data_IF_715593974225
#
_entry.id   IF_715593974225
#
_cell.length_a   1.000
_cell.length_b   1.000
_cell.length_c   1.000
_cell.angle_alpha   90.00
_cell.angle_beta   90.00
_cell.angle_gamma   90.00
#
_symmetry.space_group_name_H-M   'P 1'
#
loop_
_entity.id
_entity.type
_entity.pdbx_description
1 polymer ?
#
# COMPACT_ATOMS: atom_id res chain seq x y z
N UNK A 1 31.12 26.76 -25.13
CA UNK A 1 29.32 26.71 -25.25
C UNK A 1 29.53 25.81 -26.07
N UNK A 2 29.18 24.59 -25.29
CA UNK A 2 28.48 23.71 -26.17
C UNK A 2 27.17 23.62 -26.01
N UNK A 3 26.41 23.49 -27.45
CA UNK A 3 24.75 23.68 -27.45
C UNK A 3 24.64 22.25 -26.66
N UNK A 4 24.03 21.76 -25.91
CA UNK A 4 23.22 20.41 -25.55
C UNK A 4 22.02 20.14 -26.74
N UNK A 5 22.15 18.78 -26.89
CA UNK A 5 21.64 18.73 -28.41
C UNK A 5 20.09 18.68 -27.70
N UNK A 6 19.19 19.52 -28.61
CA UNK A 6 18.09 19.49 -28.75
C UNK A 6 17.29 18.09 -28.61
N UNK A 7 17.09 17.51 -27.29
CA UNK A 7 16.11 16.28 -27.48
C UNK A 7 15.07 16.37 -28.04
N UNK A 8 14.37 16.06 -29.38
CA UNK A 8 13.46 16.15 -29.80
C UNK A 8 12.25 15.71 -28.63
N UNK A 9 10.72 16.47 -29.41
CA UNK A 9 9.95 16.17 -28.16
C UNK A 9 9.42 14.61 -28.65
N UNK A 10 9.99 13.68 -27.72
CA UNK A 10 9.31 12.30 -27.81
C UNK A 10 7.81 12.55 -27.51
N UNK A 11 7.17 12.19 -28.46
CA UNK A 11 5.27 11.90 -28.80
C UNK A 11 5.29 11.32 -27.25
N UNK A 12 5.29 12.05 -26.60
CA UNK A 12 4.36 11.29 -25.12
C UNK A 12 2.98 11.10 -25.81
N UNK A 13 3.08 10.08 -26.22
CA UNK A 13 1.77 9.72 -26.40
C UNK A 13 0.87 9.20 -24.80
N UNK A 14 0.84 10.53 -24.09
CA UNK A 14 -0.21 10.49 -23.00
C UNK A 14 -1.02 11.48 -23.21
N UNK A 15 -2.06 11.18 -23.41
CA UNK A 15 -3.28 12.57 -23.47
C UNK A 15 -3.43 13.02 -22.44
N UNK A 16 -2.58 14.34 -22.37
CA UNK A 16 -3.24 15.42 -21.41
C UNK A 16 -4.38 15.77 -21.16
N UNK A 17 -5.27 15.79 -22.33
CA UNK A 17 -6.67 16.49 -21.50
C UNK A 17 -7.20 15.01 -20.87
N UNK A 18 -7.04 13.72 -21.47
CA UNK A 18 -7.13 12.94 -20.19
C UNK A 18 -7.25 12.73 -18.78
N UNK A 19 -5.27 13.13 -18.65
CA UNK A 19 -5.17 13.28 -17.48
C UNK A 19 -5.72 14.28 -16.35
N UNK A 20 -6.35 15.45 -17.36
CA UNK A 20 -6.48 16.61 -16.11
C UNK A 20 -8.23 16.22 -16.46
N UNK A 21 -8.74 15.51 -17.19
CA UNK A 21 -9.90 14.63 -17.05
C UNK A 21 -9.97 13.80 -15.31
N UNK A 22 -9.42 13.20 -15.53
CA UNK A 22 -9.08 12.25 -14.28
C UNK A 22 -8.74 12.68 -13.45
N UNK A 23 -7.76 14.09 -13.22
CA UNK A 23 -7.57 14.80 -11.86
C UNK A 23 -8.89 15.60 -11.44
N UNK A 24 -9.52 15.88 -12.21
CA UNK A 24 -10.65 16.74 -11.92
C UNK A 24 -11.55 15.49 -10.90
N UNK A 25 -11.88 14.20 -11.59
CA UNK A 25 -12.91 13.52 -11.38
C UNK A 25 -12.54 13.28 -9.70
N UNK A 26 -11.14 12.93 -9.45
CA UNK A 26 -10.21 12.34 -7.88
C UNK A 26 -10.58 13.50 -7.27
N UNK A 27 -10.25 14.89 -8.07
CA UNK A 27 -10.59 15.95 -6.74
C UNK A 27 -12.28 15.65 -5.95
N UNK A 28 -13.37 15.59 -7.01
CA UNK A 28 -14.77 15.86 -6.61
C UNK A 28 -14.83 14.30 -6.17
N UNK A 29 -14.54 13.16 -6.59
CA UNK A 29 -14.05 12.22 -5.17
C UNK A 29 -13.73 11.87 -4.03
N UNK A 30 -12.65 12.71 -4.41
CA UNK A 30 -12.05 12.66 -2.53
C UNK A 30 -12.69 14.10 -1.78
N UNK A 31 -14.10 14.73 -2.48
CA UNK A 31 -14.90 15.48 -1.12
C UNK A 31 -15.15 15.74 -0.22
N UNK A 32 -15.76 14.29 -0.18
CA UNK A 32 -16.25 13.86 1.23
C UNK A 32 -15.37 13.60 2.14
N UNK A 33 -14.01 13.42 1.74
CA UNK A 33 -13.17 12.62 2.85
C UNK A 33 -11.87 13.38 3.47
N UNK A 34 -11.72 13.13 4.70
CA UNK A 34 -10.38 14.03 5.33
C UNK A 34 -9.16 12.36 4.62
N UNK A 35 -8.25 13.10 4.24
CA UNK A 35 -7.11 12.32 3.04
C UNK A 35 -5.59 12.07 4.19
N UNK A 36 -5.50 10.66 4.54
CA UNK A 36 -4.11 11.03 5.52
C UNK A 36 -3.25 9.64 4.43
N UNK A 37 -2.03 10.29 3.52
CA UNK A 37 -1.19 9.66 3.00
C UNK A 37 -0.28 9.05 3.55
N UNK A 38 -0.19 7.97 3.48
CA UNK A 38 1.11 6.31 3.89
C UNK A 38 1.81 6.05 3.19
N UNK A 39 3.16 6.79 2.69
CA UNK A 39 3.80 6.15 1.52
C UNK A 39 5.28 6.66 1.79
N UNK A 40 5.93 5.33 1.87
CA UNK A 40 7.55 5.88 2.20
C UNK A 40 8.47 6.52 0.63
N UNK A 41 7.84 5.84 -0.59
CA UNK A 41 8.34 7.10 -1.69
C UNK A 41 7.51 8.30 -1.95
N UNK A 42 8.58 9.26 -2.09
CA UNK A 42 8.39 10.67 -1.81
C UNK A 42 7.99 10.98 -3.58
N UNK A 43 7.95 10.49 -4.56
CA UNK A 43 7.44 10.74 -6.00
C UNK A 43 6.22 10.49 -5.68
N UNK A 44 5.71 9.21 -5.18
CA UNK A 44 4.21 9.04 -5.18
C UNK A 44 3.09 9.56 -3.88
N UNK A 45 3.99 10.06 -2.80
CA UNK A 45 3.73 11.43 -1.75
C UNK A 45 3.23 13.10 -2.82
N UNK A 46 4.47 13.22 -3.70
CA UNK A 46 3.86 14.25 -3.98
C UNK A 46 2.90 14.57 -5.19
N UNK A 47 2.99 13.23 -6.21
CA UNK A 47 1.77 13.04 -6.88
C UNK A 47 -0.02 13.17 -6.66
N UNK A 48 0.35 12.52 -5.47
CA UNK A 48 -1.23 12.69 -4.56
C UNK A 48 -1.24 13.76 -3.66
N UNK A 49 -0.30 14.26 -3.45
CA UNK A 49 -0.59 15.95 -2.73
C UNK A 49 -0.86 16.82 -3.62
N UNK A 50 -0.34 16.65 -5.22
CA UNK A 50 -1.11 17.56 -6.25
C UNK A 50 -2.35 17.08 -6.43
N UNK A 51 -2.77 15.91 -6.22
CA UNK A 51 -3.66 15.53 -6.47
C UNK A 51 -4.92 16.49 -5.31
N UNK A 52 -4.31 16.08 -4.41
CA UNK A 52 -5.53 16.32 -3.10
C UNK A 52 -5.40 17.65 -2.56
N UNK A 53 -4.42 18.82 -2.95
CA UNK A 53 -3.94 19.72 -3.00
C UNK A 53 -5.42 20.79 -4.13
N UNK A 54 -5.17 20.34 -4.99
CA UNK A 54 -5.80 20.97 -5.75
C UNK A 54 -4.92 22.39 -6.69
N UNK A 55 -5.68 22.99 -7.41
CA UNK A 55 -5.00 24.00 -8.57
C UNK A 55 -5.44 25.10 -7.66
N UNK A 56 -4.72 25.44 -6.15
CA UNK A 56 -4.79 26.71 -5.69
C UNK A 56 -3.52 27.76 -6.46
N UNK A 57 -3.75 28.80 -6.43
CA UNK A 57 -2.86 29.46 -7.12
C UNK A 57 -2.55 30.58 -6.20
N UNK A 58 -1.29 29.47 -4.97
CA UNK A 58 -0.43 30.67 -4.22
C UNK A 58 0.41 29.50 -3.17
N UNK A 59 1.42 29.75 -1.99
CA UNK A 59 1.70 28.70 -1.42
C UNK A 59 0.88 28.27 -0.17
N UNK A 60 0.09 27.40 0.05
CA UNK A 60 -1.04 27.19 0.52
C UNK A 60 -0.53 26.19 2.08
N UNK A 61 -1.73 27.03 2.97
CA UNK A 61 -1.81 26.14 4.12
C UNK A 61 -2.10 24.58 3.02
N UNK A 62 -1.94 23.85 3.77
CA UNK A 62 -2.49 22.28 3.63
C UNK A 62 -3.83 22.25 3.94
N UNK A 63 -4.70 22.07 2.12
CA UNK A 63 -6.24 21.93 2.47
C UNK A 63 -6.21 21.16 3.67
N UNK A 64 -7.88 21.56 4.64
CA UNK A 64 -8.43 21.19 5.67
C UNK A 64 -8.53 19.50 5.35
N UNK A 65 -8.88 19.38 4.04
CA UNK A 65 -8.73 17.89 4.30
C UNK A 65 -7.35 17.03 4.24
N UNK A 66 -6.71 17.49 4.36
CA UNK A 66 -4.94 16.72 4.20
C UNK A 66 -4.78 16.46 5.47
N UNK A 67 -4.74 15.40 6.46
CA UNK A 67 -4.47 14.84 7.56
C UNK A 67 -2.76 15.15 7.89
N UNK A 68 -2.07 14.85 6.87
CA UNK A 68 -0.94 14.59 6.87
C UNK A 68 -0.05 13.94 6.00
N UNK A 69 1.07 13.62 6.01
CA UNK A 69 2.19 11.99 5.10
C UNK A 69 2.51 11.75 6.09
N UNK A 70 2.28 10.34 6.27
CA UNK A 70 2.92 9.17 7.28
C UNK A 70 3.91 8.53 5.84
N UNK A 71 5.27 8.03 6.40
CA UNK A 71 6.33 7.40 6.06
C UNK A 71 6.08 5.77 7.02
N UNK A 72 6.22 6.27 8.03
CA UNK A 72 5.71 4.57 9.02
C UNK A 72 4.56 4.77 9.66
N UNK A 73 4.49 2.92 10.03
CA UNK A 73 3.12 3.21 10.90
C UNK A 73 2.70 3.39 12.39
N UNK A 74 3.92 4.30 12.79
CA UNK A 74 3.71 5.17 14.00
C UNK A 74 3.43 6.75 13.41
N UNK A 75 4.12 6.69 12.58
CA UNK A 75 3.23 8.06 12.16
C UNK A 75 1.56 8.28 11.37
N UNK A 76 1.12 7.44 11.03
CA UNK A 76 -0.36 7.00 10.35
C UNK A 76 -1.04 6.92 11.72
N UNK A 77 -0.39 6.47 12.77
CA UNK A 77 -1.04 6.31 14.47
C UNK A 77 -1.34 7.54 14.35
N UNK A 78 -0.21 8.60 14.62
CA UNK A 78 -0.33 9.72 15.25
C UNK A 78 -1.07 10.59 14.60
N UNK A 79 -0.99 10.64 13.43
CA UNK A 79 -2.28 11.78 12.61
C UNK A 79 -3.57 11.56 12.27
N UNK A 80 -4.17 9.65 12.43
CA UNK A 80 -5.57 9.31 12.41
C UNK A 80 -5.70 9.83 13.72
N UNK A 81 -7.13 10.34 13.36
CA UNK A 81 -8.15 11.30 14.60
C UNK A 81 -8.69 9.97 14.67
N UNK A 82 -9.55 10.07 16.31
CA UNK A 82 -10.75 9.16 16.80
C UNK A 82 -11.70 10.01 16.52
N UNK A 83 -13.14 9.95 16.30
CA UNK A 83 -13.37 8.69 14.94
C UNK A 83 -12.75 9.30 13.60
N UNK A 84 -12.47 8.27 13.23
CA UNK A 84 -11.79 8.35 11.26
C UNK A 84 -12.36 7.47 10.45
N UNK A 85 -14.13 7.60 10.92
CA UNK A 85 -15.08 6.94 10.06
C UNK A 85 -14.83 8.15 8.27
N UNK A 86 -14.70 9.23 8.43
CA UNK A 86 -14.87 10.07 7.32
C UNK A 86 -12.95 10.01 6.85
N UNK A 87 -12.26 9.57 7.40
CA UNK A 87 -10.91 9.66 6.90
C UNK A 87 -11.06 8.70 5.95
N UNK A 88 -9.98 8.83 4.70
CA UNK A 88 -9.93 7.86 3.77
C UNK A 88 -8.42 7.67 3.55
N UNK A 89 -7.37 6.45 4.05
CA UNK A 89 -6.23 6.46 4.15
C UNK A 89 -5.63 6.20 2.75
N UNK A 90 -4.79 6.77 2.16
CA UNK A 90 -4.28 6.39 0.65
C UNK A 90 -2.76 5.89 1.32
N UNK A 91 -2.87 4.47 0.84
CA UNK A 91 -1.15 3.70 1.37
C UNK A 91 -1.23 3.35 0.12
N UNK A 92 1.04 3.12 0.22
CA UNK A 92 1.27 1.95 -0.55
C UNK A 92 1.17 0.65 0.37
N UNK A 93 1.58 -0.24 -0.21
CA UNK A 93 2.04 -1.55 0.07
C UNK A 93 2.75 -1.62 1.29
N UNK A 94 3.93 -0.53 1.10
CA UNK A 94 4.76 -0.96 2.07
C UNK A 94 5.37 0.78 2.89
N UNK A 95 5.63 1.05 3.88
CA UNK A 95 6.24 1.94 4.69
C UNK A 95 7.88 1.83 4.96
N UNK A 96 8.62 2.40 5.70
CA UNK A 96 9.66 2.70 6.10
C UNK A 96 10.06 1.37 7.31
N UNK A 97 8.78 0.96 8.03
CA UNK A 97 8.71 -0.05 8.94
C UNK A 97 8.58 -1.31 8.45
N UNK A 98 8.31 -1.51 7.00
CA UNK A 98 8.03 -2.73 6.49
C UNK A 98 6.60 -2.81 5.90
N UNK A 99 6.08 -3.84 5.66
CA UNK A 99 4.73 -4.10 5.11
C UNK A 99 3.21 -3.89 6.10
N UNK A 100 2.23 -3.30 5.16
CA UNK A 100 1.36 -1.86 5.77
C UNK A 100 0.53 -2.98 6.44
N UNK A 101 0.13 -4.34 5.98
CA UNK A 101 -1.00 -5.25 6.59
C UNK A 101 -1.16 -5.70 7.97
N UNK A 102 0.13 -5.46 8.72
CA UNK A 102 -0.44 -5.48 10.09
C UNK A 102 -0.85 -4.38 10.33
N UNK A 103 -0.55 -2.85 9.80
CA UNK A 103 -1.21 -1.78 10.46
C UNK A 103 -2.68 -1.64 10.16
N UNK A 104 -2.84 -1.89 8.64
CA UNK A 104 -4.51 -2.65 8.22
C UNK A 104 -5.08 -3.46 9.07
N UNK A 105 -5.00 -4.10 9.41
CA UNK A 105 -5.37 -4.86 10.07
C UNK A 105 -5.46 -4.35 11.38
N UNK A 106 -4.75 -3.49 12.24
CA UNK A 106 -5.02 -2.79 13.11
C UNK A 106 -6.17 -1.61 13.17
N UNK A 107 -5.78 -0.74 11.87
CA UNK A 107 -6.81 0.14 11.50
C UNK A 107 -8.25 -0.05 11.55
N UNK A 108 -8.58 -1.39 10.54
CA UNK A 108 -9.61 -2.54 10.53
C UNK A 108 -10.47 -2.58 11.63
N UNK A 109 -10.29 -2.84 12.40
CA UNK A 109 -10.35 -3.34 13.84
C UNK A 109 -10.95 -2.38 14.80
N UNK A 110 -10.87 -1.28 14.85
CA UNK A 110 -11.16 0.22 15.47
C UNK A 110 -12.27 0.43 15.23
N UNK A 111 -13.10 1.07 16.65
CA UNK A 111 -14.74 1.05 16.16
C UNK A 111 -14.95 1.48 15.74
N UNK A 112 -14.20 2.87 14.78
CA UNK A 112 -14.48 4.03 13.88
C UNK A 112 -13.19 3.92 13.30
N UNK A 113 -13.22 2.30 12.06
CA UNK A 113 -11.99 2.47 11.27
C UNK A 113 -12.39 3.14 9.92
N UNK A 114 -10.62 3.75 9.71
CA UNK A 114 -11.16 4.49 8.30
C UNK A 114 -11.44 3.40 6.85
N UNK A 115 -11.37 3.90 5.90
CA UNK A 115 -11.29 3.87 4.74
C UNK A 115 -10.09 3.80 4.49
N UNK A 116 -9.64 2.45 3.93
CA UNK A 116 -8.10 2.31 3.30
C UNK A 116 -8.33 2.06 1.54
N UNK A 117 -7.55 2.71 1.07
CA UNK A 117 -7.09 2.56 -0.46
C UNK A 117 -5.67 1.74 -0.15
N UNK A 118 -5.58 0.57 -1.08
CA UNK A 118 -4.22 0.49 -0.96
C UNK A 118 -3.41 0.73 -2.57
N UNK A 119 -2.59 1.41 -2.98
CA UNK A 119 -1.81 1.53 -4.07
C UNK A 119 -0.60 0.14 -4.55
N UNK A 120 -0.82 -0.68 -5.09
CA UNK A 120 0.35 -1.77 -5.26
C UNK A 120 1.24 -1.34 -6.61
N UNK A 121 2.10 -1.09 -5.85
CA UNK A 121 3.69 -1.33 -7.60
C UNK A 121 4.18 -2.55 -7.91
N UNK A 122 4.40 -2.59 -8.99
CA UNK A 122 4.85 -3.69 -9.62
C UNK A 122 6.46 -3.72 -9.14
N UNK A 123 6.59 -5.00 -9.15
CA UNK A 123 5.99 -6.39 -9.47
C UNK A 123 4.81 -6.55 -8.30
N UNK A 124 3.32 -6.87 -9.21
CA UNK A 124 2.43 -7.26 -8.51
C UNK A 124 3.08 -8.60 -7.42
N UNK A 125 2.69 -8.60 -6.48
CA UNK A 125 2.59 -9.97 -5.31
C UNK A 125 1.70 -10.42 -4.57
N UNK A 126 0.60 -11.80 -5.39
CA UNK A 126 -0.03 -12.11 -5.34
C UNK A 126 -0.59 -12.76 -4.19
N UNK A 127 0.13 -13.31 -3.13
CA UNK A 127 0.59 -13.30 -2.03
C UNK A 127 -0.21 -11.98 -1.13
N UNK A 128 0.45 -11.02 -1.09
CA UNK A 128 -0.05 -9.46 -0.96
C UNK A 128 -1.76 -9.28 -1.04
N UNK A 129 -1.67 -9.32 -2.17
CA UNK A 129 -3.09 -8.18 -3.16
C UNK A 129 -4.06 -9.43 -2.06
N UNK A 130 -4.09 -11.12 -2.17
CA UNK A 130 -5.11 -11.65 -1.51
C UNK A 130 -5.28 -11.35 -0.40
N UNK A 131 -4.11 -11.04 0.85
CA UNK A 131 -3.98 -10.98 2.05
C UNK A 131 -4.43 -9.69 2.45
N UNK A 132 -4.29 -8.55 2.12
CA UNK A 132 -5.04 -7.12 1.58
C UNK A 132 -6.85 -7.36 1.52
N UNK A 133 -6.82 -7.74 0.86
CA UNK A 133 -8.32 -8.33 0.14
C UNK A 133 -8.99 -9.03 1.31
N UNK A 134 -8.21 -9.72 1.86
CA UNK A 134 -9.07 -10.63 2.64
C UNK A 134 -8.90 -10.25 3.93
N UNK A 135 -8.23 -8.97 4.08
CA UNK A 135 -8.53 -8.22 5.77
C UNK A 135 -9.72 -7.15 5.83
N UNK A 136 -10.09 -7.37 4.65
CA UNK A 136 -11.33 -6.51 4.14
C UNK A 136 -10.86 -5.02 4.27
N UNK A 137 -9.94 -4.60 3.53
CA UNK A 137 -9.19 -3.26 2.21
C UNK A 137 -10.60 -3.15 1.11
N UNK A 138 -10.74 -1.73 1.47
CA UNK A 138 -11.69 -1.40 0.65
C UNK A 138 -11.89 -1.23 -0.53
N UNK A 139 -10.61 -0.64 -0.97
CA UNK A 139 -9.78 -0.44 -2.25
C UNK A 139 -8.60 -1.01 -2.34
N UNK A 140 -8.19 -1.42 -3.48
CA UNK A 140 -7.10 -1.76 -4.27
C UNK A 140 -7.00 -1.19 -5.61
N UNK A 141 -5.51 -0.78 -5.46
CA UNK A 141 -5.08 -0.43 -7.09
C UNK A 141 -3.67 -0.46 -7.86
N UNK A 142 -3.87 -0.95 -8.92
CA UNK A 142 -2.54 -0.85 -9.42
C UNK A 142 -1.81 0.70 -9.53
N UNK A 143 -0.56 0.55 -9.58
CA UNK A 143 0.10 2.41 -9.43
C UNK A 143 0.11 1.98 -10.92
N UNK A 144 0.10 1.36 -11.77
CA UNK A 144 0.47 1.19 -13.48
C UNK A 144 -0.76 1.85 -14.10
N UNK A 145 -2.02 1.68 -13.25
CA UNK A 145 -3.63 2.29 -13.95
C UNK A 145 -3.56 3.44 -13.22
N UNK A 146 -2.90 4.36 -12.26
CA UNK A 146 -3.35 5.24 -11.84
C UNK A 146 -3.62 6.43 -13.04
N UNK A 147 -2.72 6.37 -14.13
CA UNK A 147 -2.55 7.69 -15.40
C UNK A 147 -4.18 6.94 -16.00
N UNK A 148 -4.34 6.00 -15.52
CA UNK A 148 -5.95 5.79 -16.43
C UNK A 148 -6.81 5.78 -15.74
N UNK A 149 -7.46 6.28 -14.87
CA UNK A 149 -8.27 6.70 -13.95
C UNK A 149 -9.02 5.79 -13.33
N UNK A 150 -8.45 4.76 -12.75
CA UNK A 150 -8.77 3.51 -11.79
C UNK A 150 -8.41 3.99 -10.63
N UNK A 151 -8.17 5.23 -10.29
CA UNK A 151 -8.39 6.04 -8.54
C UNK A 151 -9.39 6.74 -8.88
N UNK A 152 -9.84 7.27 -9.71
CA UNK A 152 -10.88 8.00 -9.64
C UNK A 152 -11.88 6.97 -9.46
N UNK A 153 -12.27 5.71 -10.34
CA UNK A 153 -12.90 4.47 -10.39
C UNK A 153 -12.98 4.04 -8.86
N UNK A 154 -12.13 4.01 -8.20
CA UNK A 154 -11.85 3.75 -6.95
C UNK A 154 -13.06 4.25 -6.09
N UNK A 155 -12.16 5.26 -5.99
CA UNK A 155 -13.26 6.46 -5.28
C UNK A 155 -14.29 7.00 -5.76
N UNK A 156 -14.79 6.65 -6.74
CA UNK A 156 -16.67 6.66 -6.96
C UNK A 156 -17.06 5.41 -6.17
N UNK A 157 -16.57 4.31 -6.43
CA UNK A 157 -17.21 3.04 -5.35
C UNK A 157 -17.48 2.95 -3.99
N UNK A 158 -15.78 3.45 -3.53
CA UNK A 158 -15.81 4.11 -2.31
C UNK A 158 -16.95 4.95 -1.38
N UNK A 159 -17.38 6.09 -2.39
CA UNK A 159 -18.26 7.13 -2.42
C UNK A 159 -19.93 6.62 -2.02
N UNK A 160 -19.93 5.37 -2.37
CA UNK A 160 -21.21 4.47 -2.90
C UNK A 160 -21.13 3.43 -1.97
N UNK A 161 -19.89 3.36 -0.45
CA UNK A 161 -19.81 2.65 -0.29
C UNK A 161 -19.40 0.90 -0.08
N UNK A 162 -19.00 1.03 -1.81
CA UNK A 162 -18.85 0.01 -2.13
C UNK A 162 -17.63 -0.49 -2.10
N UNK A 163 -16.48 -1.97 -2.09
CA UNK A 163 -15.23 -2.75 -2.43
C UNK A 163 -15.03 -2.14 -4.07
N UNK A 164 -13.68 -1.68 -4.02
CA UNK A 164 -13.26 -1.81 -5.42
C UNK A 164 -11.94 -2.55 -5.69
N UNK A 165 -11.74 -3.06 -6.92
CA UNK A 165 -10.58 -4.00 -7.14
C UNK A 165 -10.09 -3.46 -8.95
N UNK A 166 -8.84 -2.97 -8.56
CA UNK A 166 -8.17 -3.03 -10.16
C UNK A 166 -8.31 -3.80 -11.08
N UNK A 167 -7.94 -3.58 -12.45
CA UNK A 167 -8.70 -4.35 -13.10
C UNK A 167 -7.16 -5.42 -13.76
N UNK A 168 -5.96 -4.53 -13.48
CA UNK A 168 -4.79 -5.24 -13.17
C UNK A 168 -4.68 -6.43 -12.23
N UNK A 169 -5.32 -6.55 -11.20
CA UNK A 169 -5.00 -7.04 -9.95
C UNK A 169 -5.78 -8.55 -9.90
N UNK A 170 -6.80 -7.82 -10.95
CA UNK A 170 -7.76 -9.46 -10.98
C UNK A 170 -7.48 -10.95 -11.30
N UNK A 171 -6.40 -10.85 -12.06
CA UNK A 171 -5.85 -12.42 -12.39
C UNK A 171 -5.32 -12.74 -11.33
N UNK A 172 -4.83 -11.81 -9.91
CA UNK A 172 -4.16 -12.47 -9.48
C UNK A 172 -4.97 -12.95 -7.98
N UNK A 173 -6.14 -12.55 -7.88
CA UNK A 173 -7.23 -13.48 -7.50
C UNK A 173 -8.19 -14.81 -7.88
N UNK A 174 -7.88 -14.76 -9.50
CA UNK A 174 -8.40 -15.81 -9.71
C UNK A 174 -7.63 -16.77 -10.00
N UNK A 175 -5.79 -16.63 -10.07
CA UNK A 175 -4.99 -17.75 -9.85
C UNK A 175 -5.28 -18.47 -8.52
N UNK A 176 -5.73 -19.36 -8.75
CA UNK A 176 -6.07 -20.67 -7.87
C UNK A 176 -4.57 -21.64 -7.24
N UNK A 177 -4.30 -20.43 -6.44
CA UNK A 177 -3.20 -20.95 -5.20
C UNK A 177 -3.97 -21.59 -4.22
N UNK A 178 -3.85 -22.42 -3.27
CA UNK A 178 -4.65 -22.74 -2.35
C UNK A 178 -4.75 -21.44 -1.53
N UNK A 179 -6.02 -21.65 -0.58
CA UNK A 179 -6.34 -20.38 0.40
C UNK A 179 -4.96 -20.23 0.81
N UNK A 180 -4.50 -20.70 1.74
CA UNK A 180 -2.86 -21.05 2.30
C UNK A 180 -2.08 -21.17 2.26
N UNK A 181 -1.77 -20.46 0.62
CA UNK A 181 -0.24 -20.20 0.22
C UNK A 181 0.30 -18.55 0.49
N UNK A 182 -0.75 -17.52 0.78
CA UNK A 182 -0.86 -16.16 1.36
C UNK A 182 -0.29 -16.54 3.04
N UNK A 183 0.91 -15.44 2.67
CA UNK A 183 1.39 -15.38 4.20
C UNK A 183 0.38 -14.64 4.87
N UNK A 184 0.04 -15.08 6.27
CA UNK A 184 -1.00 -14.14 7.38
C UNK A 184 0.19 -13.13 7.74
N UNK A 185 -0.62 -12.08 8.10
CA UNK A 185 -0.47 -10.72 8.81
C UNK A 185 1.28 -10.96 9.90
N UNK A 186 1.17 -12.10 10.88
CA UNK A 186 1.74 -12.61 11.53
C UNK A 186 3.22 -13.25 10.90
N UNK A 187 2.84 -13.58 9.85
CA UNK A 187 3.93 -14.49 9.00
C UNK A 187 4.56 -12.91 8.65
N UNK A 188 4.14 -12.01 8.47
CA UNK A 188 4.67 -10.77 7.45
C UNK A 188 5.48 -9.74 8.72
N UNK A 189 4.94 -9.97 9.92
CA UNK A 189 5.78 -9.28 10.71
C UNK A 189 7.14 -10.12 11.04
N UNK A 190 6.85 -11.63 10.87
CA UNK A 190 7.95 -12.45 11.33
C UNK A 190 9.07 -12.42 9.95
N UNK A 191 8.81 -12.40 8.99
CA UNK A 191 9.86 -12.48 8.02
C UNK A 191 10.85 -11.40 7.56
N UNK A 192 10.46 -10.16 8.05
CA UNK A 192 11.65 -9.54 7.96
C UNK A 192 12.74 -9.69 9.30
N UNK A 193 12.17 -10.21 9.83
CA UNK A 193 13.19 -10.31 11.65
C UNK A 193 13.98 -11.59 10.53
N UNK A 194 13.43 -12.80 9.84
CA UNK A 194 13.79 -13.44 9.51
C UNK A 194 14.92 -13.42 8.82
N UNK A 195 14.90 -12.47 7.93
CA UNK A 195 15.47 -11.83 6.67
C UNK A 195 16.75 -11.38 7.22
N UNK A 196 16.64 -10.57 8.44
CA UNK A 196 17.86 -9.92 9.07
C UNK A 196 18.36 -11.04 9.97
N UNK A 197 18.05 -12.28 9.90
CA UNK A 197 18.68 -13.53 9.89
C UNK A 197 19.09 -13.78 11.69
N UNK A 198 17.49 -13.14 12.48
CA UNK A 198 17.29 -13.36 13.70
C UNK A 198 16.86 -15.05 13.90
N UNK A 199 17.25 -15.48 15.07
CA UNK A 199 16.87 -16.61 15.48
C UNK A 199 15.42 -16.61 15.62
N UNK A 200 14.86 -18.35 15.95
CA UNK A 200 13.03 -17.62 16.48
C UNK A 200 13.48 -17.30 17.86
N UNK A 201 14.47 -17.66 18.60
CA UNK A 201 14.52 -17.15 20.35
C UNK A 201 14.44 -15.17 20.18
N UNK A 202 15.40 -14.80 19.21
CA UNK A 202 15.11 -13.57 18.82
C UNK A 202 13.73 -12.81 18.12
N UNK A 203 13.38 -13.50 17.31
CA UNK A 203 12.22 -13.28 16.61
C UNK A 203 10.91 -12.96 17.70
N UNK A 204 10.76 -14.19 19.02
CA UNK A 204 10.15 -14.79 20.13
C UNK A 204 10.20 -13.35 21.07
N UNK A 205 10.95 -12.86 20.90
CA UNK A 205 11.82 -11.66 22.35
C UNK A 205 11.46 -10.29 21.32
N UNK A 206 11.58 -10.20 20.35
CA UNK A 206 11.08 -9.02 19.24
C UNK A 206 9.31 -8.74 19.52
N UNK A 207 9.00 -9.78 19.31
CA UNK A 207 7.29 -9.93 18.51
C UNK A 207 6.69 -10.19 19.69
N UNK A 208 7.46 -10.49 21.29
CA UNK A 208 6.25 -10.56 22.76
C UNK A 208 5.97 -12.09 21.79
N UNK A 209 6.59 -12.92 21.72
CA UNK A 209 5.93 -14.37 21.62
C UNK A 209 6.54 -15.25 22.52
N UNK A 210 5.89 -16.71 21.76
CA UNK A 210 6.63 -17.76 22.43
C UNK A 210 7.77 -18.05 21.51
N UNK A 211 8.74 -18.87 21.68
CA UNK A 211 9.52 -19.04 20.92
C UNK A 211 9.06 -20.60 19.77
N UNK A 212 8.45 -21.09 20.28
CA UNK A 212 7.62 -22.43 19.77
C UNK A 212 6.68 -21.60 19.00
N UNK A 213 6.00 -20.46 19.15
CA UNK A 213 5.31 -20.26 18.09
C UNK A 213 5.90 -18.92 16.88
N UNK A 214 6.96 -18.41 17.42
CA UNK A 214 7.82 -18.11 16.75
C UNK A 214 8.33 -18.92 15.48
N UNK A 215 9.06 -20.09 15.81
CA UNK A 215 9.44 -21.46 14.65
C UNK A 215 8.41 -21.78 14.00
N UNK A 216 6.73 -21.67 14.66
CA UNK A 216 5.76 -22.37 13.71
C UNK A 216 5.63 -21.30 12.43
N UNK A 217 5.57 -20.44 12.71
CA UNK A 217 5.82 -19.33 11.91
C UNK A 217 6.31 -19.07 10.84
N UNK A 218 8.07 -19.58 11.46
CA UNK A 218 8.92 -19.33 10.61
C UNK A 218 8.61 -20.58 9.34
N UNK A 219 8.13 -21.85 10.05
CA UNK A 219 7.98 -23.34 9.29
C UNK A 219 7.23 -22.89 8.15
N UNK A 220 6.10 -21.88 8.93
CA UNK A 220 4.58 -21.85 7.45
C UNK A 220 5.28 -20.98 6.91
N UNK A 221 5.92 -19.84 6.85
CA UNK A 221 6.43 -19.29 5.75
C UNK A 221 7.42 -20.01 5.09
N UNK A 222 8.11 -20.72 5.44
CA UNK A 222 8.98 -21.57 4.33
C UNK A 222 7.95 -22.39 3.82
N UNK A 223 6.86 -22.98 3.70
CA UNK A 223 6.15 -23.67 3.55
C UNK A 223 5.51 -22.93 2.49
N UNK A 224 5.05 -21.59 2.60
CA UNK A 224 3.68 -20.89 1.96
C UNK A 224 4.88 -20.08 0.64
N UNK A 225 6.26 -19.83 1.02
CA UNK A 225 7.24 -19.59 -0.04
C UNK A 225 7.63 -20.37 -0.94
N UNK A 226 7.64 -21.61 -0.71
CA UNK A 226 7.43 -23.04 -1.30
C UNK A 226 9.49 -23.17 -0.98
N UNK A 227 10.31 -22.46 -0.05
CA UNK A 227 11.88 -23.03 -0.30
C UNK A 227 12.13 -23.82 0.75
N UNK A 228 13.11 -24.74 1.11
CA UNK A 228 13.69 -25.20 2.07
C UNK A 228 14.17 -25.14 3.50
N UNK A 229 14.40 -24.22 3.08
CA UNK A 229 15.59 -23.17 4.28
C UNK A 229 15.34 -21.44 4.53
N UNK A 230 16.09 -21.30 5.57
CA UNK A 230 15.59 -19.62 6.08
C UNK A 230 16.33 -18.78 5.39
N UNK A 231 17.56 -18.62 4.47
CA UNK A 231 18.18 -18.19 4.08
C UNK A 231 17.43 -17.94 1.99
N UNK A 232 17.00 -18.99 2.03
CA UNK A 232 16.42 -19.11 0.76
C UNK A 232 14.77 -17.91 0.78
N UNK A 233 14.27 -18.39 1.50
CA UNK A 233 13.16 -17.50 2.41
C UNK A 233 13.62 -16.03 2.16
N UNK A 234 15.20 -15.64 2.79
CA UNK A 234 15.20 -14.32 3.16
C UNK A 234 15.88 -13.66 1.72
N UNK A 235 16.56 -14.58 0.83
CA UNK A 235 16.45 -14.37 -0.16
C UNK A 235 15.50 -13.72 -1.40
N UNK A 236 14.12 -14.83 -1.16
CA UNK A 236 12.86 -14.54 -1.55
C UNK A 236 12.51 -13.41 -1.48
N UNK A 237 12.37 -13.57 -0.27
CA UNK A 237 11.51 -12.03 0.28
C UNK A 237 12.44 -10.90 0.18
N UNK A 238 13.08 -10.80 -0.25
CA UNK A 238 13.81 -9.34 -0.66
C UNK A 238 13.53 -9.43 -1.99
N UNK A 239 13.93 -10.51 -2.77
CA UNK A 239 14.00 -10.51 -4.38
C UNK A 239 12.24 -9.93 -4.55
N UNK A 240 11.37 -10.35 -3.59
CA UNK A 240 9.65 -9.93 -4.16
C UNK A 240 9.79 -8.99 -3.79
N UNK A 241 10.34 -8.10 -3.23
CA UNK A 241 10.36 -6.56 -2.28
C UNK A 241 9.18 -6.72 -0.97
N UNK A 242 9.16 -8.19 0.19
CA UNK A 242 8.49 -8.17 1.13
C UNK A 242 9.56 -7.64 2.51
N UNK A 243 10.77 -7.81 1.96
CA UNK A 243 11.52 -6.81 3.15
C UNK A 243 12.80 -6.08 2.33
N UNK A 244 13.83 -5.43 3.16
CA UNK A 244 14.62 -4.85 1.92
C UNK A 244 15.82 -5.12 2.34
#
# INVERSE_FOLDING_TARGET
MALLPVIDPVELSIDTQALLRFAAQVDEHLSPWRVLVATAHRPFATLLLLQVVGRQSGPPPLPPRLLGIADSSAAVRQHLPDPASDVLVLMDETLRDGSVLPLVQELLQRPSPPTVLLAMAAPLQPALVRAAWRLGVQALVGLDDYGKGELARALAALNRGERYFGPSLAPLLASDGPADDALSCRELEVLPLLAEGLTNRQIAQRLQIAEVTARDHVHHILQKLRVNDRSAAAALAVRLGLVR
#
